data_IF_662449062937
#
_entry.id   IF_662449062937
#
_cell.length_a   1.000
_cell.length_b   1.000
_cell.length_c   1.000
_cell.angle_alpha   90.00
_cell.angle_beta   90.00
_cell.angle_gamma   90.00
#
_symmetry.space_group_name_H-M   'P 1'
#
loop_
_entity.id
_entity.type
_entity.pdbx_description
1 polymer ?
#
# COMPACT_ATOMS: atom_id res chain seq x y z
N UNK A 1 9.78 -6.25 4.26
CA UNK A 1 9.63 -6.64 5.10
C UNK A 1 9.45 -5.56 6.43
N UNK A 2 8.63 -5.84 7.36
CA UNK A 2 8.50 -4.06 7.83
C UNK A 2 8.16 -4.87 9.47
N UNK A 3 9.02 -4.28 10.53
CA UNK A 3 8.49 -4.45 11.99
C UNK A 3 6.76 -5.02 12.37
N UNK A 4 6.95 -6.04 12.97
CA UNK A 4 5.28 -6.64 13.31
C UNK A 4 4.55 -5.98 14.03
N UNK A 5 5.39 -5.28 14.71
CA UNK A 5 4.61 -4.11 15.86
C UNK A 5 4.27 -2.88 14.97
N UNK A 6 4.35 -2.65 13.83
CA UNK A 6 4.08 -1.55 13.00
C UNK A 6 2.38 -1.94 12.48
N UNK A 7 2.50 -3.46 12.29
CA UNK A 7 1.01 -3.35 11.71
C UNK A 7 -0.01 -4.08 13.09
N UNK A 8 -1.02 -3.29 12.95
CA UNK A 8 -2.34 -3.57 14.01
C UNK A 8 -3.21 -4.57 13.72
N UNK A 9 -3.23 -5.37 14.74
CA UNK A 9 -4.10 -6.75 14.80
C UNK A 9 -5.59 -5.79 14.36
N UNK A 10 -5.91 -6.52 13.46
CA UNK A 10 -7.09 -6.18 12.98
C UNK A 10 -8.52 -7.55 12.69
N UNK A 11 -9.65 -7.29 12.57
CA UNK A 11 -10.48 -8.45 12.04
C UNK A 11 -10.04 -8.76 10.61
N UNK A 12 -9.67 -8.00 9.61
CA UNK A 12 -9.35 -7.86 8.48
C UNK A 12 -7.84 -7.19 8.04
N UNK A 13 -7.26 -8.17 7.13
CA UNK A 13 -5.97 -7.99 6.53
C UNK A 13 -5.78 -7.97 5.41
N UNK A 14 -6.76 -8.06 4.51
CA UNK A 14 -6.94 -8.16 3.21
C UNK A 14 -7.74 -7.19 3.14
N UNK A 15 -7.04 -6.14 1.92
CA UNK A 15 -7.85 -5.05 1.36
C UNK A 15 -7.77 -4.67 -0.14
N UNK A 16 -9.11 -4.77 -0.72
CA UNK A 16 -9.09 -4.63 -2.16
C UNK A 16 -9.19 -3.13 -2.12
N UNK A 17 -8.14 -2.51 -2.92
CA UNK A 17 -8.26 -1.15 -3.26
C UNK A 17 -8.56 -0.80 -4.82
N UNK A 18 -9.71 -0.80 -5.24
CA UNK A 18 -11.06 -0.79 -6.48
C UNK A 18 -10.27 0.62 -7.24
N UNK A 19 -9.94 1.69 -6.59
CA UNK A 19 -9.91 3.02 -7.45
C UNK A 19 -8.20 2.25 -8.09
N UNK A 20 -7.57 1.65 -7.25
CA UNK A 20 -6.03 1.86 -7.87
C UNK A 20 -6.23 0.01 -9.12
N UNK A 21 -7.17 -1.04 -8.74
CA UNK A 21 -6.75 -2.14 -9.23
C UNK A 21 -5.68 -3.05 -8.32
N UNK A 22 -5.64 -2.76 -7.11
CA UNK A 22 -4.49 -3.56 -6.16
C UNK A 22 -5.18 -3.63 -4.79
N UNK A 23 -4.74 -5.38 -5.03
CA UNK A 23 -4.70 -6.17 -3.66
C UNK A 23 -3.67 -5.47 -2.76
N UNK A 24 -4.05 -5.13 -1.56
CA UNK A 24 -3.16 -4.72 -0.13
C UNK A 24 -3.69 -5.97 1.11
N UNK A 25 -2.13 -6.98 1.24
CA UNK A 25 -2.30 -7.95 2.82
C UNK A 25 -1.56 -7.17 3.85
N UNK A 26 -1.93 -7.03 4.48
CA UNK A 26 -1.39 -6.43 5.94
C UNK A 26 -0.79 -7.85 6.79
N UNK A 27 -0.07 -8.74 6.97
CA UNK A 27 -0.30 -9.46 7.31
C UNK A 27 0.48 -9.28 9.30
N UNK A 28 -0.05 -9.67 10.16
CA UNK A 28 0.28 -9.32 11.56
C UNK A 28 1.75 -9.85 11.87
N UNK A 29 2.32 -10.60 10.76
CA UNK A 29 3.72 -11.08 10.87
C UNK A 29 4.83 -10.16 10.18
N UNK A 30 4.24 -8.80 9.51
CA UNK A 30 5.69 -7.77 9.21
C UNK A 30 5.53 -8.08 7.34
N UNK A 31 5.23 -9.02 6.62
CA UNK A 31 4.36 -9.70 5.63
C UNK A 31 3.64 -8.66 4.99
N UNK A 32 4.10 -7.65 4.25
CA UNK A 32 3.30 -7.06 3.47
C UNK A 32 2.83 -7.43 1.86
N UNK A 33 1.82 -7.80 1.44
CA UNK A 33 1.70 -8.04 -0.20
C UNK A 33 0.96 -7.11 -1.02
N UNK A 34 1.69 -6.68 -1.96
CA UNK A 34 1.17 -5.50 -3.01
C UNK A 34 1.27 -6.49 -4.26
N UNK A 35 -0.50 -6.43 -4.62
CA UNK A 35 -0.17 -7.31 -5.95
C UNK A 35 -1.85 -6.46 -6.87
N UNK A 36 -1.81 -6.74 -7.97
CA UNK A 36 -2.82 -6.22 -8.83
C UNK A 36 -4.14 -7.27 -8.28
N UNK A 37 -5.19 -6.67 -8.89
CA UNK A 37 -6.59 -7.15 -7.83
C UNK A 37 -6.71 -8.13 -9.29
N UNK A 38 -7.16 -9.38 -8.60
CA UNK A 38 -7.75 -10.71 -9.24
C UNK A 38 -9.04 -11.26 -8.95
N UNK A 39 -9.99 -11.31 -9.72
CA UNK A 39 -11.27 -11.91 -9.72
C UNK A 39 -11.25 -12.90 -9.67
N UNK A 40 -11.38 -13.99 -8.05
CA UNK A 40 -11.09 -15.37 -8.15
C UNK A 40 -12.61 -16.03 -8.65
N UNK A 41 -13.33 -15.87 -10.15
CA UNK A 41 -14.41 -16.17 -10.81
C UNK A 41 -14.19 -16.59 -11.90
N UNK A 42 -13.83 -15.70 -13.00
CA UNK A 42 -13.63 -15.92 -14.18
C UNK A 42 -12.40 -16.82 -14.74
N UNK A 43 -11.85 -17.74 -14.39
CA UNK A 43 -11.39 -18.56 -15.34
C UNK A 43 -12.45 -19.49 -15.98
N UNK A 44 -12.22 -19.28 -17.14
CA UNK A 44 -13.08 -20.51 -18.31
C UNK A 44 -12.11 -22.08 -18.00
N UNK A 45 -13.24 -22.75 -16.87
CA UNK A 45 -13.02 -24.39 -16.75
C UNK A 45 -12.52 -24.60 -18.11
N UNK A 46 -11.08 -24.73 -18.27
CA UNK A 46 -10.62 -25.71 -19.55
C UNK A 46 -10.21 -26.82 -18.51
N UNK A 47 -10.30 -27.96 -18.89
CA UNK A 47 -10.63 -29.26 -18.31
C UNK A 47 -9.32 -29.78 -17.93
N UNK A 48 -9.36 -30.55 -16.82
CA UNK A 48 -8.03 -31.08 -16.44
C UNK A 48 -6.31 -30.88 -16.42
N UNK A 49 -6.23 -31.39 -14.94
CA UNK A 49 -4.42 -31.70 -14.83
C UNK A 49 -3.46 -30.98 -14.45
N UNK A 50 -2.66 -30.94 -13.76
CA UNK A 50 -1.56 -30.16 -12.71
C UNK A 50 -2.06 -28.63 -13.19
N UNK A 51 -2.11 -28.67 -11.47
CA UNK A 51 -1.41 -26.88 -10.63
C UNK A 51 -0.04 -27.30 -11.04
N UNK A 52 0.49 -27.07 -12.58
CA UNK A 52 1.71 -26.89 -13.05
C UNK A 52 1.47 -25.32 -13.18
N UNK A 53 2.67 -24.73 -13.28
CA UNK A 53 2.80 -23.05 -13.66
C UNK A 53 2.50 -23.19 -15.54
N UNK A 54 1.34 -22.63 -15.42
CA UNK A 54 0.87 -22.90 -16.94
C UNK A 54 1.18 -21.41 -17.15
N UNK A 55 1.87 -21.34 -18.18
CA UNK A 55 2.33 -20.46 -19.41
C UNK A 55 0.99 -19.47 -20.10
N UNK A 56 0.72 -18.24 -19.07
CA UNK A 56 -0.02 -17.43 -19.51
C UNK A 56 0.37 -17.02 -20.48
N UNK A 57 0.16 -16.97 -21.15
CA UNK A 57 0.96 -16.03 -22.46
C UNK A 57 -0.13 -14.66 -22.47
N UNK A 58 0.70 -13.76 -22.19
CA UNK A 58 0.81 -11.84 -21.93
C UNK A 58 -0.81 -11.23 -22.09
N UNK A 59 -1.40 -11.48 -20.88
CA UNK A 59 -2.00 -10.79 -20.36
C UNK A 59 -0.89 -9.67 -19.33
N UNK A 60 -0.62 -8.65 -19.46
CA UNK A 60 0.62 -8.00 -18.77
C UNK A 60 -0.06 -7.07 -18.12
N UNK A 61 0.16 -7.01 -16.77
CA UNK A 61 -0.51 -6.28 -15.60
C UNK A 61 -0.39 -4.35 -16.47
N UNK A 62 -1.29 -3.92 -16.38
CA UNK A 62 -1.31 -2.55 -16.85
C UNK A 62 -0.20 -1.77 -16.51
N UNK A 63 0.38 -1.45 -17.44
CA UNK A 63 1.46 -0.13 -16.73
C UNK A 63 1.23 0.78 -15.67
N UNK A 64 -0.13 1.35 -15.48
CA UNK A 64 -0.52 1.83 -14.83
C UNK A 64 -0.59 1.51 -13.24
N UNK A 65 -1.26 0.12 -12.86
CA UNK A 65 -1.50 -0.95 -12.66
C UNK A 65 0.01 -1.21 -11.56
N UNK A 66 0.73 -1.30 -12.31
CA UNK A 66 2.38 -1.36 -11.64
C UNK A 66 2.91 -0.34 -11.34
N UNK A 67 2.37 1.00 -11.73
CA UNK A 67 3.16 2.09 -11.24
C UNK A 67 2.13 2.59 -9.63
N UNK A 68 1.07 2.02 -9.59
CA UNK A 68 0.09 2.34 -8.11
C UNK A 68 0.80 0.92 -7.21
N UNK A 69 0.83 -0.54 -7.94
CA UNK A 69 1.80 -1.05 -6.96
C UNK A 69 3.08 -1.02 -6.11
N UNK A 70 3.40 -0.27 -7.41
CA UNK A 70 5.14 0.34 -6.96
C UNK A 70 5.49 1.14 -5.52
N UNK A 71 4.23 2.10 -6.03
CA UNK A 71 3.66 3.12 -5.04
C UNK A 71 3.25 3.22 -3.75
N UNK A 72 2.47 2.23 -3.95
CA UNK A 72 1.98 1.35 -2.58
C UNK A 72 3.10 0.75 -1.48
N UNK A 73 3.90 0.11 -2.43
CA UNK A 73 5.06 -0.82 -1.93
C UNK A 73 5.97 0.62 -1.43
N UNK A 74 6.40 1.28 -1.95
CA UNK A 74 7.24 2.45 -0.93
C UNK A 74 6.64 3.17 -0.12
N UNK A 75 5.32 3.16 -0.03
CA UNK A 75 4.70 3.86 1.19
C UNK A 75 4.59 2.78 1.78
N UNK A 76 4.76 1.81 1.87
CA UNK A 76 5.10 1.33 3.31
C UNK A 76 6.26 0.90 3.51
N UNK A 77 7.45 1.12 2.79
CA UNK A 77 8.70 1.26 3.50
C UNK A 77 9.10 2.46 3.50
N UNK A 78 8.79 3.59 3.07
CA UNK A 78 8.92 5.24 3.90
C UNK A 78 8.09 5.02 4.97
N UNK A 79 7.01 4.59 5.68
CA UNK A 79 5.73 4.86 6.91
C UNK A 79 6.54 3.57 7.28
N UNK A 80 7.11 2.29 7.10
CA UNK A 80 7.85 1.37 7.95
C UNK A 80 9.51 2.08 8.37
N UNK A 81 9.97 2.61 7.60
CA UNK A 81 11.39 3.24 8.27
C UNK A 81 11.16 4.66 8.61
N UNK A 82 9.93 5.29 9.04
CA UNK A 82 9.80 6.17 9.75
C UNK A 82 9.29 5.95 11.05
N UNK A 83 9.02 4.31 11.31
CA UNK A 83 8.30 4.00 12.40
C UNK A 83 7.27 4.19 12.64
N UNK A 84 6.34 4.71 11.48
CA UNK A 84 4.71 4.86 11.59
C UNK A 84 3.98 3.49 11.64
N UNK A 85 2.65 3.46 12.46
CA UNK A 85 2.00 2.31 12.06
C UNK A 85 1.30 2.36 11.48
N UNK A 86 1.08 0.90 10.45
CA UNK A 86 1.11 1.19 8.97
C UNK A 86 -1.14 0.75 9.29
N UNK A 87 -1.64 1.72 8.24
CA UNK A 87 -3.35 1.48 8.31
C UNK A 87 -3.42 2.05 6.90
N UNK A 88 -4.26 1.06 6.24
CA UNK A 88 -4.42 1.02 4.99
C UNK A 88 -5.02 2.50 3.94
N UNK A 89 -5.38 3.59 5.06
CA UNK A 89 -5.54 5.24 5.08
C UNK A 89 -4.39 5.61 4.88
N UNK A 90 -3.25 5.60 6.24
CA UNK A 90 -1.94 5.92 5.97
C UNK A 90 -1.08 5.50 4.91
N UNK A 91 -1.03 4.56 4.35
CA UNK A 91 -0.81 3.81 3.13
C UNK A 91 -1.22 4.65 1.84
N UNK A 92 -2.43 4.59 1.54
CA UNK A 92 -2.77 5.15 0.65
C UNK A 92 -2.87 6.84 0.10
N UNK A 93 -2.55 7.61 1.79
CA UNK A 93 -2.71 8.88 2.10
C UNK A 93 -0.76 9.22 1.10
N UNK A 94 0.15 8.15 1.92
CA UNK A 94 1.68 8.71 1.68
C UNK A 94 1.43 8.40 0.04
N UNK A 95 0.60 7.23 -0.68
CA UNK A 95 1.13 6.95 -2.31
C UNK A 95 0.68 8.61 -3.09
N UNK A 96 -0.89 8.81 -2.89
CA UNK A 96 -1.82 9.91 -3.18
C UNK A 96 -0.94 11.28 -3.15
N UNK A 97 0.01 11.54 -1.53
CA UNK A 97 0.86 12.56 -1.40
C UNK A 97 2.20 12.49 -2.55
N UNK A 98 2.33 11.05 -2.81
CA UNK A 98 4.06 10.95 -3.56
C UNK A 98 3.32 11.80 -5.02
N UNK A 99 1.97 11.52 -5.58
CA UNK A 99 1.73 11.82 -7.32
C UNK A 99 1.27 13.19 -6.68
N UNK A 100 0.74 14.01 -5.85
CA UNK A 100 0.63 15.22 -5.59
C UNK A 100 1.64 16.33 -5.35
N UNK A 101 2.56 15.66 -5.17
CA UNK A 101 3.94 16.53 -4.57
C UNK A 101 4.64 15.97 -5.70
N UNK A 102 4.51 15.39 -7.52
CA UNK A 102 5.14 14.99 -8.20
C UNK A 102 6.73 14.13 -8.22
N UNK A 103 6.59 13.36 -7.22
CA UNK A 103 7.81 12.47 -7.00
C UNK A 103 7.60 11.34 -7.75
N UNK A 104 8.58 10.90 -8.48
CA UNK A 104 8.83 10.04 -9.20
C UNK A 104 8.66 8.69 -8.20
N UNK A 105 8.30 8.01 -8.78
CA UNK A 105 8.47 6.35 -7.84
C UNK A 105 9.37 6.62 -7.70
N UNK A 106 10.68 6.18 -8.00
CA UNK A 106 12.19 6.08 -8.18
C UNK A 106 12.85 6.67 -6.70
N UNK A 107 11.93 8.07 -6.46
CA UNK A 107 12.75 9.02 -5.99
C UNK A 107 11.57 9.19 -4.56
N UNK A 108 10.62 8.08 -4.33
CA UNK A 108 10.07 7.78 -3.28
C UNK A 108 10.69 7.61 -2.16
N UNK A 109 11.94 6.89 -2.22
CA UNK A 109 13.09 6.59 -1.00
C UNK A 109 13.72 7.51 -0.71
N UNK A 110 14.30 8.64 -1.79
CA UNK A 110 14.67 9.04 -1.23
C UNK A 110 14.84 10.69 -0.08
N UNK A 111 15.66 10.98 0.66
CA UNK A 111 15.58 11.63 2.16
C UNK A 111 14.52 12.88 2.35
N UNK A 112 14.41 13.15 1.03
CA UNK A 112 13.13 14.74 1.23
C UNK A 112 12.19 13.87 1.07
N UNK A 113 11.72 12.41 0.36
CA UNK A 113 10.16 12.56 0.59
C UNK A 113 9.75 11.86 1.75
N UNK A 114 11.16 11.46 2.20
CA UNK A 114 11.03 10.74 4.60
C UNK A 114 10.88 12.27 4.88
N UNK A 115 11.18 12.99 4.59
CA UNK A 115 10.89 14.76 5.76
C UNK A 115 9.62 14.55 5.36
N UNK A 116 9.07 14.98 3.78
CA UNK A 116 7.79 15.38 3.66
C UNK A 116 6.72 14.64 4.56
N UNK A 117 7.32 13.01 3.77
CA UNK A 117 6.05 12.38 4.50
C UNK A 117 6.26 12.16 6.82
N UNK A 118 7.09 12.44 7.21
CA UNK A 118 7.37 12.35 8.57
C UNK A 118 6.66 14.01 8.75
N UNK A 119 6.49 15.28 8.10
CA UNK A 119 6.16 16.23 8.56
C UNK A 119 4.86 16.51 8.34
N UNK A 120 3.99 15.92 7.02
CA UNK A 120 2.95 15.44 6.83
C UNK A 120 2.03 14.61 7.96
N UNK A 121 2.54 13.42 8.47
CA UNK A 121 2.37 13.26 9.63
C UNK A 121 2.49 13.81 11.15
N UNK A 122 3.48 14.18 10.97
CA UNK A 122 3.46 15.19 12.64
C UNK A 122 2.56 16.36 12.25
N UNK A 123 1.70 16.95 11.36
CA UNK A 123 1.25 18.26 11.14
C UNK A 123 -0.04 17.72 11.08
N UNK A 124 -0.78 16.51 10.67
CA UNK A 124 -2.02 15.35 11.20
C UNK A 124 -2.17 15.00 12.22
N UNK A 125 -1.17 14.65 13.26
CA UNK A 125 -1.41 14.69 14.83
C UNK A 125 -1.39 15.69 15.31
N UNK A 126 -0.63 16.67 15.23
CA UNK A 126 -1.09 18.21 15.73
C UNK A 126 -2.34 18.60 15.97
N UNK A 127 -2.85 18.36 14.76
CA UNK A 127 -4.20 19.04 13.86
C UNK A 127 -5.38 18.15 15.38
N UNK A 128 -5.01 16.50 14.62
CA UNK A 128 -6.05 15.77 15.88
C UNK A 128 -5.87 15.60 17.41
N UNK A 129 -4.72 16.47 17.63
CA UNK A 129 -5.09 17.23 19.17
C UNK A 129 -5.09 18.41 19.50
N UNK A 130 -5.11 19.39 18.78
CA UNK A 130 -5.70 21.00 18.34
C UNK A 130 -7.10 20.55 18.63
N UNK A 131 -7.94 19.51 17.99
CA UNK A 131 -9.23 19.08 17.56
C UNK A 131 -9.58 18.33 18.67
N UNK A 132 -9.17 17.70 19.46
CA UNK A 132 -9.23 17.05 20.80
C UNK A 132 -9.38 17.98 21.81
N UNK A 133 -8.93 19.20 22.23
CA UNK A 133 -7.94 20.22 23.13
C UNK A 133 -9.78 21.42 23.01
N UNK A 134 -10.09 21.55 21.58
CA UNK A 134 -10.37 23.09 21.22
C UNK A 134 -12.01 22.43 21.48
N UNK A 135 -12.78 21.14 21.92
CA UNK A 135 -13.70 20.70 21.80
C UNK A 135 -14.47 20.85 23.19
N UNK A 136 -14.73 21.97 23.59
CA UNK A 136 -15.56 22.82 24.92
C UNK A 136 -16.35 24.03 24.47
#
# INVERSE_FOLDING_TARGET
MVAPYLVKRKKQHFHHLEKYNVDLILDCNGFIWVGEHVVVGEKPKTTGGQQGFSTEAENFTPLETRKHICRLANSVRVLSALGFTLTVELIIETMEASVSSNVEINDMLGAEFYVQTAEREAKRRADLLRKKNGAN
#
